data_IF_941469875793
#
_entry.id   IF_941469875793
#
_cell.length_a   1.000
_cell.length_b   1.000
_cell.length_c   1.000
_cell.angle_alpha   90.00
_cell.angle_beta   90.00
_cell.angle_gamma   90.00
#
_symmetry.space_group_name_H-M   'P 1'
#
loop_
_entity.id
_entity.type
_entity.pdbx_description
1 polymer ?
#
# COMPACT_ATOMS: atom_id res chain seq x y z
N UNK A 1 -0.72 26.47 10.68
CA UNK A 1 0.02 26.56 9.45
C UNK A 1 -0.29 26.22 8.84
N UNK A 2 -0.13 27.49 7.93
CA UNK A 2 -0.73 27.75 6.34
C UNK A 2 -0.27 26.55 5.76
N UNK A 3 -1.41 25.64 4.67
CA UNK A 3 -1.24 24.20 4.09
C UNK A 3 0.09 25.00 2.99
N UNK A 4 -0.18 26.00 2.09
CA UNK A 4 0.97 26.52 1.17
C UNK A 4 2.62 26.45 1.83
N UNK A 5 2.60 27.42 3.15
CA UNK A 5 3.81 27.62 3.65
C UNK A 5 4.52 25.72 3.66
N UNK A 6 3.74 24.88 4.02
CA UNK A 6 4.38 23.56 4.66
C UNK A 6 4.44 22.77 3.47
N UNK A 7 3.86 22.97 2.18
CA UNK A 7 4.54 22.31 0.89
C UNK A 7 5.51 22.97 0.33
N UNK A 8 5.56 24.35 0.70
CA UNK A 8 6.79 25.35 0.26
C UNK A 8 8.42 24.45 1.10
N UNK A 9 7.86 24.26 2.24
CA UNK A 9 8.90 23.93 3.15
C UNK A 9 9.34 22.76 3.05
N UNK A 10 8.80 21.55 2.72
CA UNK A 10 9.08 20.20 2.83
C UNK A 10 9.91 19.91 1.50
N UNK A 11 10.76 19.48 2.21
CA UNK A 11 11.65 18.69 1.32
C UNK A 11 11.31 17.94 0.13
N UNK A 12 11.48 18.06 -1.24
CA UNK A 12 10.89 17.36 -2.10
C UNK A 12 11.38 15.94 -2.28
N UNK A 13 12.82 15.52 -2.46
CA UNK A 13 13.55 14.48 -2.69
C UNK A 13 12.84 13.45 -1.27
N UNK A 14 13.36 14.07 0.50
CA UNK A 14 12.29 13.42 1.03
C UNK A 14 10.97 12.65 1.47
N UNK A 15 9.91 13.77 0.61
CA UNK A 15 9.16 13.15 0.57
C UNK A 15 8.61 12.19 -0.56
N UNK A 16 8.96 12.07 -1.47
CA UNK A 16 9.10 11.36 -2.88
C UNK A 16 9.81 10.30 -2.25
N UNK A 17 10.91 9.99 -1.60
CA UNK A 17 11.75 8.82 -1.13
C UNK A 17 10.55 7.93 -0.08
N UNK A 18 10.43 9.27 0.47
CA UNK A 18 9.04 8.34 1.63
C UNK A 18 7.61 7.72 1.16
N UNK A 19 7.31 8.22 -0.15
CA UNK A 19 6.01 7.62 -0.79
C UNK A 19 6.37 5.96 -1.20
N UNK A 20 7.70 6.60 -2.04
CA UNK A 20 8.49 5.17 -2.69
C UNK A 20 8.48 4.03 -1.44
N UNK A 21 8.76 4.18 -0.82
CA UNK A 21 9.12 3.26 0.62
C UNK A 21 7.50 2.71 0.90
N UNK A 22 6.58 3.78 1.30
CA UNK A 22 5.03 3.21 1.19
C UNK A 22 4.65 1.97 0.26
N UNK A 23 4.93 2.91 -1.12
CA UNK A 23 4.44 1.60 -2.19
C UNK A 23 5.48 0.44 -2.48
N UNK A 24 6.73 0.41 -1.65
CA UNK A 24 7.53 -0.18 -1.59
C UNK A 24 6.44 -1.99 -0.43
N UNK A 25 6.20 -1.06 0.27
CA UNK A 25 5.63 -2.30 1.73
C UNK A 25 4.72 -2.37 1.11
N UNK A 26 3.37 -1.51 0.19
CA UNK A 26 2.43 -2.05 -0.61
C UNK A 26 2.77 -3.05 -1.73
N UNK A 27 3.74 -3.25 -1.95
CA UNK A 27 4.22 -4.24 -3.21
C UNK A 27 4.67 -5.58 -1.98
N UNK A 28 5.39 -5.55 -1.34
CA UNK A 28 5.75 -5.99 0.33
C UNK A 28 4.63 -7.39 0.34
N UNK A 29 3.65 -6.49 0.81
CA UNK A 29 1.87 -6.76 1.26
C UNK A 29 1.42 -7.60 0.36
N UNK A 30 1.24 -7.50 -0.71
CA UNK A 30 0.78 -8.26 -1.88
C UNK A 30 2.13 -9.10 -2.36
N UNK A 31 3.31 -9.43 -1.78
CA UNK A 31 4.10 -10.53 -2.35
C UNK A 31 3.79 -11.71 -0.90
N UNK A 32 3.68 -11.16 0.19
CA UNK A 32 3.45 -11.81 1.56
C UNK A 32 2.43 -12.80 1.32
N UNK A 33 0.93 -12.04 1.52
CA UNK A 33 -0.31 -11.88 0.83
C UNK A 33 -0.71 -12.85 -0.15
N UNK A 34 0.18 -12.98 -1.59
CA UNK A 34 0.01 -14.08 -2.64
C UNK A 34 0.65 -15.63 -1.83
N UNK A 35 1.57 -15.49 -1.02
CA UNK A 35 2.43 -16.57 -0.70
C UNK A 35 1.24 -16.94 -0.11
N UNK A 36 1.34 -16.71 1.12
CA UNK A 36 0.06 -17.48 1.62
C UNK A 36 -1.23 -17.41 1.30
N UNK A 37 -1.48 -17.05 0.43
CA UNK A 37 -2.71 -17.64 -0.49
C UNK A 37 -2.28 -18.56 -1.19
N UNK A 38 -1.12 -19.19 -1.66
CA UNK A 38 -0.92 -20.39 -2.09
C UNK A 38 -0.45 -21.21 -0.95
N UNK A 39 -0.13 -21.13 0.64
CA UNK A 39 0.49 -21.68 1.21
C UNK A 39 -0.77 -22.66 1.83
N UNK A 40 -1.43 -21.71 2.33
CA UNK A 40 -3.15 -22.08 2.70
C UNK A 40 -3.85 -23.21 1.59
N UNK A 41 -4.08 -22.83 0.66
CA UNK A 41 -4.14 -23.69 -0.41
C UNK A 41 -3.66 -25.36 -0.29
N UNK A 42 -2.49 -25.33 -0.21
CA UNK A 42 -1.92 -26.94 -0.29
C UNK A 42 -1.62 -27.12 0.99
N UNK A 43 -2.50 -26.53 2.19
CA UNK A 43 -2.47 -27.30 3.62
C UNK A 43 -4.51 -27.35 3.43
N UNK A 44 -5.04 -26.73 2.85
CA UNK A 44 -6.43 -27.02 2.87
C UNK A 44 -6.97 -27.81 2.08
N UNK A 45 -7.89 -28.81 3.17
CA UNK A 45 -8.52 -30.36 3.01
C UNK A 45 -9.63 -30.30 2.37
N UNK A 46 -10.60 -31.04 1.67
CA UNK A 46 -12.17 -31.11 1.44
C UNK A 46 -12.65 -30.91 2.72
N UNK A 47 -12.32 -31.45 4.23
CA UNK A 47 -12.92 -31.66 5.38
C UNK A 47 -12.36 -30.55 6.28
N UNK A 48 -13.81 -29.76 6.74
CA UNK A 48 -13.66 -28.52 7.55
C UNK A 48 -13.57 -28.94 8.92
N UNK A 49 -13.84 -30.18 9.41
CA UNK A 49 -13.24 -30.52 11.07
C UNK A 49 -12.01 -30.80 10.82
N UNK A 50 -11.41 -31.45 10.04
CA UNK A 50 -9.97 -31.53 9.48
C UNK A 50 -8.88 -30.07 10.06
N UNK A 51 -9.66 -29.17 8.98
CA UNK A 51 -9.25 -27.86 8.44
C UNK A 51 -9.12 -27.13 9.96
N UNK A 52 -10.24 -27.22 10.74
CA UNK A 52 -10.32 -26.43 12.12
C UNK A 52 -9.39 -26.59 13.21
N UNK A 53 -8.80 -28.24 12.67
CA UNK A 53 -8.08 -28.51 14.26
C UNK A 53 -6.54 -28.16 13.49
N UNK A 54 -6.55 -27.97 12.45
CA UNK A 54 -4.60 -27.74 11.94
C UNK A 54 -4.49 -26.80 12.24
N UNK A 55 -3.47 -26.60 13.30
CA UNK A 55 -2.57 -25.06 13.57
C UNK A 55 -2.18 -24.31 12.90
N UNK A 56 -1.90 -25.01 12.10
CA UNK A 56 -0.40 -24.59 10.80
C UNK A 56 -1.45 -23.39 10.00
N UNK A 57 -2.75 -24.04 9.32
CA UNK A 57 -3.32 -23.82 8.64
C UNK A 57 -4.13 -22.58 9.64
N UNK A 58 -4.66 -22.55 10.46
CA UNK A 58 -5.26 -21.41 11.44
C UNK A 58 -4.03 -20.61 11.57
N UNK A 59 -2.45 -20.52 11.87
CA UNK A 59 -1.52 -19.59 11.61
C UNK A 59 -1.63 -19.20 10.15
N UNK A 60 -1.37 -19.40 9.14
CA UNK A 60 -1.63 -19.09 8.00
C UNK A 60 -2.45 -18.49 7.64
N UNK A 61 -4.21 -18.72 7.89
CA UNK A 61 -5.01 -17.80 8.13
C UNK A 61 -5.17 -16.24 8.82
N UNK A 62 -4.38 -16.48 10.00
CA UNK A 62 -4.66 -14.94 11.02
C UNK A 62 -3.31 -14.18 10.08
N UNK A 63 -2.01 -14.85 9.68
CA UNK A 63 -1.39 -14.11 9.02
C UNK A 63 -1.80 -13.35 7.51
N UNK A 64 -2.59 -14.19 6.81
CA UNK A 64 -3.26 -13.67 6.08
C UNK A 64 -4.36 -12.63 6.05
N UNK A 65 -4.71 -12.71 7.53
CA UNK A 65 -5.52 -11.89 7.85
C UNK A 65 -4.94 -10.23 7.83
N UNK A 66 -4.23 -10.76 8.86
CA UNK A 66 -3.23 -9.74 9.31
C UNK A 66 -2.81 -8.86 8.01
N UNK A 67 -1.58 -9.17 7.46
CA UNK A 67 -1.08 -9.01 6.07
C UNK A 67 -2.10 -8.51 5.06
N UNK A 68 -3.74 -8.68 5.01
CA UNK A 68 -4.61 -8.36 4.06
C UNK A 68 -5.21 -6.93 5.03
N UNK A 69 -4.77 -6.77 5.83
CA UNK A 69 -5.40 -5.54 6.67
C UNK A 69 -4.57 -4.58 6.33
N UNK A 70 -3.31 -4.71 7.13
CA UNK A 70 -2.17 -3.93 6.53
C UNK A 70 -1.78 -3.50 5.33
N UNK A 71 -2.39 -4.43 4.34
CA UNK A 71 -2.48 -4.30 2.84
C UNK A 71 -3.27 -2.98 2.82
N UNK A 72 -4.92 -3.16 3.06
CA UNK A 72 -6.24 -2.57 2.89
C UNK A 72 -5.08 -0.91 3.58
N UNK A 73 -4.81 -1.11 4.46
CA UNK A 73 -4.43 0.47 5.49
C UNK A 73 -2.95 1.31 4.86
N UNK A 74 -2.42 0.62 4.30
CA UNK A 74 -1.21 1.63 3.63
C UNK A 74 -1.83 1.77 1.85
N UNK A 75 -2.27 0.98 1.71
CA UNK A 75 -3.26 1.73 0.12
C UNK A 75 -3.96 2.68 0.06
N UNK A 76 -4.78 2.56 1.77
CA UNK A 76 -5.99 4.02 1.74
C UNK A 76 -5.33 4.77 2.45
N UNK A 77 -4.09 4.76 3.50
CA UNK A 77 -3.20 5.83 3.58
C UNK A 77 -2.29 6.47 2.49
N UNK A 78 -1.72 5.95 1.16
CA UNK A 78 -1.76 6.55 0.28
C UNK A 78 -2.68 7.39 -0.51
N UNK A 79 -3.72 7.38 -0.16
CA UNK A 79 -4.68 8.20 -1.08
C UNK A 79 -5.78 9.14 0.35
N UNK A 80 -4.71 9.31 0.89
CA UNK A 80 -5.13 10.22 1.69
C UNK A 80 -4.80 11.93 1.80
N UNK A 81 -6.44 12.95 1.53
CA UNK A 81 -5.80 13.90 0.80
C UNK A 81 -5.51 15.05 2.45
N UNK A 82 -3.97 14.44 2.89
CA UNK A 82 -3.49 15.47 3.76
C UNK A 82 -2.24 15.72 3.59
N UNK A 83 -1.61 16.72 4.08
CA UNK A 83 -0.21 17.46 3.92
C UNK A 83 0.84 17.34 4.68
N UNK A 84 0.71 16.59 5.73
CA UNK A 84 1.07 16.40 7.30
C UNK A 84 1.66 14.72 7.14
N UNK A 85 1.72 13.93 5.89
CA UNK A 85 2.04 12.43 5.87
C UNK A 85 2.32 12.30 4.24
N UNK A 86 3.24 11.37 4.05
CA UNK A 86 3.72 10.92 3.15
C UNK A 86 2.40 9.98 2.67
N UNK A 87 1.47 11.21 1.17
CA UNK A 87 0.57 10.67 0.41
C UNK A 87 0.87 10.95 -0.66
N UNK A 88 -0.02 10.50 -1.85
CA UNK A 88 0.09 10.92 -3.30
C UNK A 88 -0.60 12.58 -3.47
N UNK A 89 -1.62 12.88 -2.98
CA UNK A 89 -2.25 13.87 -2.77
C UNK A 89 -0.93 14.94 -2.02
N UNK A 90 -0.26 15.09 -1.27
CA UNK A 90 1.04 15.60 -0.69
C UNK A 90 1.97 15.99 -2.05
N UNK A 91 2.28 14.59 -2.62
CA UNK A 91 3.45 14.54 -3.56
C UNK A 91 3.17 15.74 -4.67
N UNK A 92 1.99 15.28 -5.47
CA UNK A 92 1.03 16.38 -6.39
C UNK A 92 0.96 17.60 -6.18
N UNK A 93 0.65 18.01 -4.83
CA UNK A 93 0.64 19.24 -4.33
C UNK A 93 2.16 20.12 -4.64
N UNK A 94 3.33 19.41 -4.06
CA UNK A 94 4.34 19.72 -4.31
C UNK A 94 5.26 20.04 -4.97
N UNK A 95 4.91 18.83 -6.25
CA UNK A 95 5.64 18.81 -7.48
C UNK A 95 5.01 19.83 -8.70
N UNK A 96 3.29 20.06 -8.25
CA UNK A 96 2.42 21.15 -8.66
C UNK A 96 1.89 20.34 -10.38
N UNK A 97 2.06 18.92 -10.48
CA UNK A 97 1.37 17.84 -11.40
C UNK A 97 0.99 16.59 -10.60
N UNK A 98 0.74 15.91 -12.16
CA UNK A 98 -0.35 14.19 -11.82
C UNK A 98 -1.50 14.71 -10.63
N UNK A 99 -2.23 15.33 -10.63
CA UNK A 99 -3.36 16.06 -10.18
C UNK A 99 -4.66 15.40 -10.58
N UNK A 100 -4.61 14.55 -11.73
CA UNK A 100 -5.71 13.91 -12.20
C UNK A 100 -5.28 12.64 -12.13
N UNK A 101 -4.20 11.87 -12.02
CA UNK A 101 -3.52 10.70 -11.76
C UNK A 101 -4.12 10.32 -10.09
N UNK A 102 -3.36 10.99 -9.59
CA UNK A 102 -3.73 10.90 -8.02
C UNK A 102 -5.59 11.16 -7.49
N UNK A 103 -6.57 12.20 -8.29
CA UNK A 103 -7.50 11.78 -8.19
C UNK A 103 -8.31 10.66 -8.20
N UNK A 104 -7.97 9.97 -9.84
CA UNK A 104 -8.06 8.81 -10.43
C UNK A 104 -7.76 7.71 -9.21
N UNK A 105 -6.57 7.78 -8.64
CA UNK A 105 -6.39 6.69 -7.87
C UNK A 105 -7.13 6.67 -6.95
N UNK A 106 -7.37 7.92 -5.91
CA UNK A 106 -8.39 8.27 -4.53
C UNK A 106 -9.70 7.95 -4.95
N UNK A 107 -9.93 8.22 -6.11
CA UNK A 107 -11.37 8.12 -6.52
C UNK A 107 -11.94 6.27 -6.60
N UNK A 108 -10.80 5.52 -6.97
CA UNK A 108 -10.34 4.00 -7.14
C UNK A 108 -10.58 3.25 -5.23
N UNK A 109 -10.14 3.86 -4.72
CA UNK A 109 -9.54 3.69 -3.24
C UNK A 109 -10.94 3.89 -2.59
N UNK A 110 -11.85 5.16 -2.59
CA UNK A 110 -13.47 5.29 -2.03
C UNK A 110 -14.33 4.49 -2.13
N UNK A 111 -14.40 4.39 -4.03
CA UNK A 111 -15.25 3.40 -4.58
C UNK A 111 -15.32 2.39 -4.18
N UNK A 112 -14.62 1.52 -3.93
CA UNK A 112 -14.17 0.55 -3.50
C UNK A 112 -13.78 -0.13 -1.34
N UNK A 113 -13.99 1.19 -1.21
CA UNK A 113 -14.42 0.90 0.44
C UNK A 113 -13.15 0.78 1.20
N UNK A 114 -12.12 1.06 0.71
CA UNK A 114 -10.79 0.64 1.09
C UNK A 114 -10.52 1.40 2.68
N UNK A 115 -10.57 3.07 1.93
CA UNK A 115 -10.45 3.75 3.27
C UNK A 115 -11.85 3.79 4.47
N UNK A 116 -13.11 3.31 4.05
CA UNK A 116 -14.11 3.02 4.77
C UNK A 116 -13.71 2.00 5.82
N UNK A 117 -13.14 0.81 5.75
CA UNK A 117 -12.52 -0.67 6.36
C UNK A 117 -11.70 0.08 6.91
N UNK A 118 -10.49 0.77 6.73
CA UNK A 118 -9.85 1.73 7.47
C UNK A 118 -9.99 2.59 8.18
N UNK A 119 -11.05 3.03 8.34
CA UNK A 119 -11.73 4.31 9.49
C UNK A 119 -12.77 3.59 10.19
N UNK A 120 -13.04 2.71 9.68
CA UNK A 120 -13.65 1.41 11.31
C UNK A 120 -12.41 0.95 11.77
N UNK A 121 -11.54 0.03 11.52
CA UNK A 121 -10.36 -0.64 11.54
C UNK A 121 -9.59 0.60 12.90
N UNK A 122 -9.50 1.78 12.21
CA UNK A 122 -8.77 2.48 13.49
C UNK A 122 -10.38 3.13 14.49
N UNK A 123 -11.55 3.68 14.15
CA UNK A 123 -12.37 3.87 14.98
C UNK A 123 -12.83 2.35 16.17
N UNK A 124 -11.98 1.19 16.32
CA UNK A 124 -12.71 0.27 16.99
C UNK A 124 -11.70 0.60 18.78
N UNK A 125 -11.15 1.64 18.73
CA UNK A 125 -10.54 2.59 19.38
C UNK A 125 -11.39 3.38 20.54
N UNK A 126 -12.66 3.46 19.50
CA UNK A 126 -14.26 4.01 20.18
C UNK A 126 -15.12 2.87 20.29
N UNK A 127 -15.51 2.69 21.31
CA UNK A 127 -16.54 1.50 21.47
C UNK A 127 -18.20 1.99 21.06
N UNK A 128 -18.41 1.45 20.26
CA UNK A 128 -20.18 1.64 20.02
C UNK A 128 -20.78 1.70 20.89
N UNK A 129 -21.91 2.47 21.33
CA UNK A 129 -22.89 2.08 22.36
C UNK A 129 -23.92 1.31 21.57
N UNK A 130 -24.29 0.69 20.05
CA UNK A 130 -24.91 -0.21 19.95
C UNK A 130 -23.63 -1.48 19.05
N UNK A 131 -24.37 -2.78 18.69
CA UNK A 131 -23.52 -3.62 18.09
C UNK A 131 -23.72 -2.78 16.36
N UNK A 132 -22.77 -2.64 15.74
CA UNK A 132 -22.50 -2.33 14.29
C UNK A 132 -23.50 -3.11 13.58
N UNK A 133 -25.00 -2.46 13.35
CA UNK A 133 -25.59 -2.41 12.30
C UNK A 133 -25.54 -2.90 10.79
N UNK A 134 -24.33 -2.76 10.29
CA UNK A 134 -23.94 -2.81 8.92
C UNK A 134 -22.22 -3.73 9.35
N UNK A 135 -22.57 -4.96 8.03
CA UNK A 135 -21.55 -6.18 8.07
C UNK A 135 -20.58 -6.07 8.32
N UNK A 136 -19.47 -6.90 7.91
CA UNK A 136 -17.96 -6.27 7.68
C UNK A 136 -17.66 -6.06 6.80
N UNK A 137 -17.09 -5.15 6.12
CA UNK A 137 -16.31 -4.96 4.83
C UNK A 137 -15.60 -5.72 4.13
N UNK A 138 -16.03 -6.69 3.48
CA UNK A 138 -15.28 -7.32 2.86
C UNK A 138 -14.47 -6.84 1.38
N UNK A 139 -13.14 -6.67 1.14
CA UNK A 139 -12.41 -6.34 -0.03
C UNK A 139 -11.66 -7.75 -0.71
N UNK A 140 -11.90 -7.53 -1.75
CA UNK A 140 -11.31 -8.99 -2.44
C UNK A 140 -9.75 -8.70 -2.75
N UNK A 141 -9.20 -9.60 -3.41
CA UNK A 141 -7.93 -9.85 -3.62
C UNK A 141 -7.20 -9.04 -4.67
N UNK A 142 -8.68 -9.09 -5.92
CA UNK A 142 -8.42 -8.56 -7.03
C UNK A 142 -8.42 -6.84 -7.16
N UNK A 143 -9.29 -6.46 -6.05
CA UNK A 143 -9.48 -4.90 -5.31
C UNK A 143 -7.87 -4.54 -5.05
N UNK A 144 -7.50 -4.86 -4.62
CA UNK A 144 -6.74 -4.56 -3.67
C UNK A 144 -5.48 -4.89 -4.78
N UNK A 145 -5.17 -6.22 -5.45
CA UNK A 145 -4.16 -6.03 -7.04
C UNK A 145 -4.44 -4.94 -7.42
N UNK A 146 -5.69 -4.76 -8.23
CA UNK A 146 -5.16 -3.89 -8.60
C UNK A 146 -5.13 -1.73 -8.52
N UNK A 147 -5.54 -2.22 -6.93
CA UNK A 147 -5.13 -0.50 -5.87
C UNK A 147 -4.17 -0.14 -6.46
N UNK A 148 -2.84 -1.73 -5.79
CA UNK A 148 -1.45 -1.47 -5.79
C UNK A 148 -0.87 -0.94 -7.06
N UNK A 149 -1.53 -1.88 -8.41
CA UNK A 149 -1.44 -1.38 -9.89
C UNK A 149 -1.39 -0.09 -9.84
N UNK A 150 -2.66 0.36 -9.41
CA UNK A 150 -2.53 2.23 -9.74
C UNK A 150 -1.64 2.80 -8.88
N UNK A 151 -1.67 2.58 -7.44
CA UNK A 151 -0.17 3.40 -6.78
C UNK A 151 1.16 2.81 -7.97
N UNK A 152 1.21 1.84 -8.28
CA UNK A 152 2.95 1.61 -9.09
C UNK A 152 2.82 2.49 -9.83
N UNK A 153 1.77 2.54 -10.92
CA UNK A 153 1.54 3.63 -11.61
C UNK A 153 2.02 4.95 -11.72
N UNK A 154 1.12 5.09 -10.45
CA UNK A 154 1.15 6.56 -9.66
C UNK A 154 3.09 7.44 -9.56
N UNK A 155 3.25 6.24 -8.30
CA UNK A 155 4.83 6.44 -8.25
C UNK A 155 5.64 6.48 -9.75
N UNK A 156 5.53 5.31 -10.42
CA UNK A 156 6.37 5.74 -11.12
C UNK A 156 5.87 6.77 -12.44
N UNK A 157 5.09 7.60 -12.66
CA UNK A 157 4.92 8.91 -13.39
C UNK A 157 5.84 9.73 -12.48
N UNK A 158 5.59 9.90 -11.41
CA UNK A 158 6.12 11.01 -10.16
C UNK A 158 7.16 10.68 -10.24
N UNK A 159 7.93 9.39 -10.57
CA UNK A 159 9.76 9.50 -10.52
C UNK A 159 9.84 9.69 -11.82
N UNK A 160 9.47 9.40 -12.70
CA UNK A 160 10.03 10.05 -14.03
C UNK A 160 9.67 11.67 -14.42
N UNK A 161 8.73 12.09 -13.83
CA UNK A 161 8.77 13.24 -13.31
C UNK A 161 9.73 14.37 -12.92
N UNK A 162 10.41 13.50 -11.74
CA UNK A 162 11.45 13.89 -10.87
C UNK A 162 12.62 13.70 -11.15
N UNK A 163 12.70 12.59 -11.70
CA UNK A 163 14.35 11.16 -11.95
C UNK A 163 14.29 11.70 -13.82
N UNK A 164 13.30 11.76 -14.08
CA UNK A 164 13.76 11.50 -16.11
C UNK A 164 13.56 10.58 -16.29
N UNK A 165 14.60 9.68 -17.47
CA UNK A 165 14.66 8.14 -18.43
C UNK A 165 15.01 7.46 -16.99
N UNK A 166 15.95 8.15 -16.12
CA UNK A 166 16.64 6.92 -15.52
C UNK A 166 15.86 6.24 -14.79
N UNK A 167 14.25 7.07 -14.10
CA UNK A 167 13.35 6.41 -13.86
C UNK A 167 12.51 4.92 -14.27
N UNK A 168 12.66 4.43 -15.65
CA UNK A 168 12.41 3.28 -15.91
C UNK A 168 13.67 2.31 -15.49
N UNK A 169 15.05 2.52 -15.56
CA UNK A 169 15.36 1.17 -15.31
C UNK A 169 15.58 1.62 -13.74
N UNK A 170 15.69 2.31 -13.07
CA UNK A 170 15.85 1.98 -11.85
C UNK A 170 14.14 0.95 -11.11
N UNK A 171 13.17 1.59 -11.78
CA UNK A 171 12.02 0.62 -11.26
C UNK A 171 12.02 -0.91 -12.20
N UNK A 172 12.88 -0.75 -12.90
CA UNK A 172 13.49 -2.46 -13.94
C UNK A 172 14.55 -2.97 -12.61
N UNK A 173 15.14 -2.54 -12.08
CA UNK A 173 16.04 -3.35 -11.53
C UNK A 173 16.04 -3.25 -10.04
N UNK A 174 14.70 -2.70 -9.79
CA UNK A 174 13.26 -2.73 -8.18
C UNK A 174 12.57 -4.26 -8.48
N UNK A 175 12.18 -3.91 -9.40
CA UNK A 175 10.93 -5.13 -10.62
C UNK A 175 12.32 -6.53 -9.94
N UNK A 176 13.32 -6.21 -10.88
CA UNK A 176 14.09 -8.28 -10.33
C UNK A 176 14.14 -8.67 -8.72
N UNK A 177 14.92 -7.07 -8.33
CA UNK A 177 14.72 -8.04 -6.68
C UNK A 177 13.85 -7.90 -5.82
N UNK A 178 12.69 -8.13 -6.07
CA UNK A 178 11.21 -7.59 -5.82
C UNK A 178 10.75 -8.62 -4.79
N UNK A 179 11.68 -10.12 -4.73
CA UNK A 179 11.27 -11.15 -4.31
C UNK A 179 12.25 -10.89 -2.86
N UNK A 180 13.30 -10.81 -2.55
CA UNK A 180 14.42 -10.53 -1.95
C UNK A 180 14.02 -9.51 -0.95
N UNK A 181 13.51 -10.36 0.01
CA UNK A 181 12.63 -10.11 1.06
C UNK A 181 13.83 -10.01 2.35
N UNK A 182 15.04 -10.01 2.01
CA UNK A 182 16.36 -9.54 3.16
C UNK A 182 16.62 -8.26 3.33
N UNK A 183 16.43 -7.63 2.69
CA UNK A 183 16.12 -5.96 3.09
C UNK A 183 14.53 -5.38 2.90
N UNK A 184 14.08 -4.87 4.25
CA UNK A 184 12.84 -4.25 4.35
C UNK A 184 12.40 -3.37 3.24
N UNK A 185 11.17 -3.49 2.64
CA UNK A 185 11.03 -3.03 1.70
C UNK A 185 10.68 -1.78 1.49
N UNK A 186 10.64 -1.02 2.36
CA UNK A 186 10.49 0.52 2.86
C UNK A 186 11.72 1.06 2.40
N UNK A 187 12.96 0.39 3.35
CA UNK A 187 14.53 0.89 2.79
C UNK A 187 15.02 0.83 1.42
N UNK A 188 14.82 -0.32 0.39
CA UNK A 188 14.65 -1.00 -0.75
C UNK A 188 13.96 0.34 -1.44
N UNK A 189 12.89 0.44 -1.79
CA UNK A 189 11.86 1.81 -2.41
C UNK A 189 12.86 2.90 -2.08
N UNK A 190 13.15 3.62 -0.70
CA UNK A 190 13.39 4.57 -0.21
C UNK A 190 14.42 5.47 -1.17
N UNK A 191 15.37 4.27 -1.30
CA UNK A 191 16.48 4.50 -1.54
C UNK A 191 16.96 4.57 -3.45
N UNK A 192 15.87 3.78 -3.88
CA UNK A 192 15.92 3.88 -5.32
C UNK A 192 16.74 4.74 -6.26
N UNK A 193 16.72 6.06 -5.64
CA UNK A 193 17.19 7.08 -6.53
C UNK A 193 19.01 6.75 -6.76
N UNK A 194 19.29 5.82 -5.45
CA UNK A 194 20.77 6.15 -5.18
C UNK A 194 21.20 4.88 -5.88
N UNK A 195 20.63 4.03 -6.28
CA UNK A 195 21.01 2.27 -7.16
C UNK A 195 21.92 2.47 -8.25
N UNK A 196 21.98 3.89 -8.49
CA UNK A 196 22.39 4.10 -9.76
C UNK A 196 24.32 4.00 -9.93
N UNK A 197 24.32 3.98 -8.70
CA UNK A 197 26.22 3.61 -8.53
C UNK A 197 26.67 2.25 -8.04
N UNK A 198 26.41 1.18 -8.32
CA UNK A 198 26.47 -0.42 -8.25
C UNK A 198 26.37 -0.94 -9.95
#
# INVERSE_FOLDING_TARGET
MDQRIRVKRTNQDALIGNIRGEVGEAIANWILLRHLIAASKAVETDDISTDMRNSDLALVYALKGRIKEDFILTLAGLAERKLDRATFYFVTQKIDALHSDEEKFRKYIERNKLKQKRDREIAHREQPLDWPKRGDIRISYSILTIALAKAIRLMKKIDSNVMGDIAAEQWHKMRSKRYDLTIPARAKYLLLEYLSGE
#
